data_IF_375896336581
#
_entry.id   IF_375896336581
#
_cell.length_a   1.000
_cell.length_b   1.000
_cell.length_c   1.000
_cell.angle_alpha   90.00
_cell.angle_beta   90.00
_cell.angle_gamma   90.00
#
_symmetry.space_group_name_H-M   'P 1'
#
loop_
_entity.id
_entity.type
_entity.pdbx_description
1 polymer ?
#
# COMPACT_ATOMS: atom_id res chain seq x y z
N UNK A 1 3.51 -19.20 -23.86
CA UNK A 1 3.08 -18.04 -22.21
C UNK A 1 4.48 -18.40 -21.23
N UNK A 2 4.78 -16.87 -20.93
CA UNK A 2 5.56 -16.88 -19.73
C UNK A 2 4.89 -17.38 -18.43
N UNK A 3 5.80 -18.23 -17.60
CA UNK A 3 5.22 -19.01 -16.29
C UNK A 3 5.03 -17.75 -15.62
N UNK A 4 4.07 -17.28 -14.87
CA UNK A 4 4.11 -16.88 -13.44
C UNK A 4 5.54 -17.00 -12.44
N UNK A 5 5.87 -15.82 -12.25
CA UNK A 5 6.57 -15.95 -11.42
C UNK A 5 6.40 -15.12 -10.01
N UNK A 6 6.60 -15.99 -8.61
CA UNK A 6 6.73 -15.35 -7.31
C UNK A 6 7.14 -14.42 -7.48
N UNK A 7 7.57 -13.24 -6.61
CA UNK A 7 8.24 -11.90 -6.15
C UNK A 7 7.47 -11.05 -5.53
N UNK A 8 7.70 -10.07 -5.13
CA UNK A 8 7.63 -8.81 -4.02
C UNK A 8 6.49 -8.25 -4.34
N UNK A 9 5.13 -9.06 -5.58
CA UNK A 9 3.72 -8.39 -4.80
C UNK A 9 3.09 -9.70 -6.00
N UNK A 10 3.48 -10.62 -5.62
CA UNK A 10 3.07 -11.88 -6.26
C UNK A 10 3.37 -12.98 -5.32
N UNK A 11 2.33 -13.76 -4.62
CA UNK A 11 3.07 -15.13 -4.05
C UNK A 11 2.08 -16.52 -4.80
N UNK A 12 2.52 -17.90 -4.23
CA UNK A 12 1.45 -18.53 -4.90
C UNK A 12 1.66 -20.01 -3.75
N UNK A 13 0.45 -20.28 -3.66
CA UNK A 13 0.57 -21.15 -2.64
C UNK A 13 -0.45 -22.44 -2.97
N UNK A 14 -0.45 -23.41 -3.49
CA UNK A 14 -0.28 -24.40 -4.39
C UNK A 14 -1.96 -24.89 -3.77
N UNK A 15 -2.04 -25.22 -2.15
CA UNK A 15 -3.41 -25.32 -1.69
C UNK A 15 -3.84 -24.17 -0.95
N UNK A 16 -4.88 -24.15 -0.78
CA UNK A 16 -5.33 -23.33 0.23
C UNK A 16 -5.51 -23.31 1.99
N UNK A 17 -4.17 -23.33 1.81
CA UNK A 17 -3.16 -23.74 3.84
C UNK A 17 -3.47 -22.01 4.85
N UNK A 18 -3.88 -22.46 5.27
CA UNK A 18 -4.67 -20.86 6.36
C UNK A 18 -3.65 -20.39 7.19
N UNK A 19 -2.23 -21.05 7.38
CA UNK A 19 -0.94 -20.72 7.88
C UNK A 19 -0.44 -19.83 6.68
N UNK A 20 0.07 -20.27 6.02
CA UNK A 20 0.81 -19.77 4.74
C UNK A 20 0.10 -18.70 4.24
N UNK A 21 -1.72 -18.41 3.94
CA UNK A 21 -1.88 -17.71 3.46
C UNK A 21 -2.07 -16.29 4.88
N UNK A 22 -2.40 -17.02 5.91
CA UNK A 22 -2.46 -15.51 6.93
C UNK A 22 -0.36 -14.65 6.91
N UNK A 23 0.21 -15.65 6.62
CA UNK A 23 1.59 -15.40 6.53
C UNK A 23 1.47 -14.22 5.38
N UNK A 24 1.40 -14.65 4.56
CA UNK A 24 1.21 -13.76 2.91
C UNK A 24 0.43 -12.60 3.13
N UNK A 25 -0.55 -12.24 4.02
CA UNK A 25 -1.83 -11.35 4.32
C UNK A 25 -0.87 -10.37 4.82
N UNK A 26 -0.37 -10.67 6.39
CA UNK A 26 0.72 -10.19 6.85
C UNK A 26 1.88 -9.20 5.88
N UNK A 27 2.51 -10.40 5.18
CA UNK A 27 3.85 -10.07 5.12
C UNK A 27 3.51 -8.55 3.48
N UNK A 28 2.03 -9.20 2.37
CA UNK A 28 1.91 -8.39 1.66
C UNK A 28 1.70 -6.71 2.50
N UNK A 29 0.91 -6.45 3.27
CA UNK A 29 0.27 -5.78 4.13
C UNK A 29 1.45 -4.66 4.96
N UNK A 30 2.10 -5.11 5.01
CA UNK A 30 3.53 -4.85 6.02
C UNK A 30 4.46 -4.27 4.31
N UNK A 31 4.56 -5.06 3.35
CA UNK A 31 5.22 -4.37 1.95
C UNK A 31 4.47 -3.35 1.32
N UNK A 32 4.43 -3.59 0.15
CA UNK A 32 3.75 -2.95 -0.70
C UNK A 32 2.70 -3.75 -1.43
N UNK A 33 1.95 -4.31 -0.52
CA UNK A 33 0.57 -5.04 -1.17
C UNK A 33 0.82 -5.80 -1.94
N UNK A 34 0.38 -6.47 -2.77
CA UNK A 34 0.64 -7.66 -3.23
C UNK A 34 -0.91 -8.64 -3.53
N UNK A 35 -0.57 -9.74 -4.38
CA UNK A 35 -2.16 -10.77 -4.61
C UNK A 35 -1.08 -11.85 -4.31
N UNK A 36 -1.83 -12.60 -3.49
CA UNK A 36 -1.76 -14.32 -3.72
C UNK A 36 -2.45 -15.23 -4.39
N UNK A 37 -2.31 -16.00 -5.10
CA UNK A 37 -2.54 -16.68 -6.01
C UNK A 37 -2.91 -18.27 -5.49
N UNK A 38 -3.93 -18.57 -5.48
CA UNK A 38 -4.17 -19.94 -4.78
C UNK A 38 -3.89 -20.89 -5.46
N UNK A 39 -4.00 -22.26 -5.81
CA UNK A 39 -3.78 -23.10 -6.78
C UNK A 39 -2.77 -23.39 -7.75
N UNK A 40 -1.78 -22.61 -7.10
CA UNK A 40 -0.21 -22.42 -8.27
C UNK A 40 0.87 -22.70 -7.42
N UNK A 41 1.40 -23.62 -7.92
CA UNK A 41 3.17 -23.95 -7.24
C UNK A 41 4.05 -23.22 -7.41
N UNK A 42 5.35 -23.40 -6.48
CA UNK A 42 6.13 -22.89 -6.57
C UNK A 42 6.99 -22.34 -8.18
N UNK A 43 6.34 -22.90 -8.99
CA UNK A 43 7.34 -22.96 -10.23
C UNK A 43 6.47 -22.26 -11.36
N UNK A 44 5.12 -21.79 -10.58
CA UNK A 44 4.11 -21.04 -11.57
C UNK A 44 3.07 -21.81 -12.53
N UNK A 45 2.94 -23.10 -12.20
CA UNK A 45 2.57 -24.35 -12.63
C UNK A 45 0.68 -24.30 -11.67
N UNK A 46 -0.20 -24.40 -12.18
CA UNK A 46 -1.33 -24.64 -11.68
C UNK A 46 -1.85 -26.39 -10.94
N UNK A 47 -2.10 -25.99 -9.68
CA UNK A 47 -2.41 -27.32 -9.22
C UNK A 47 -3.77 -27.97 -9.29
N UNK A 48 -4.03 -28.59 -8.05
CA UNK A 48 -5.66 -29.15 -8.06
C UNK A 48 -6.51 -27.96 -7.88
N UNK A 49 -7.95 -28.23 -8.64
CA UNK A 49 -9.00 -26.86 -8.52
C UNK A 49 -9.14 -26.58 -7.22
N UNK A 50 -8.97 -25.22 -6.71
CA UNK A 50 -9.40 -25.12 -5.32
C UNK A 50 -10.87 -24.16 -5.41
N UNK A 51 -11.85 -24.89 -4.57
CA UNK A 51 -13.15 -24.18 -4.81
C UNK A 51 -13.41 -23.10 -4.29
N UNK A 52 -14.01 -22.08 -4.37
CA UNK A 52 -14.64 -21.01 -3.82
C UNK A 52 -14.94 -20.85 -2.34
N UNK A 53 -15.65 -21.81 -2.31
CA UNK A 53 -15.98 -22.10 -0.78
C UNK A 53 -14.82 -22.40 0.08
N UNK A 54 -13.86 -23.27 -0.31
CA UNK A 54 -12.50 -23.76 0.18
C UNK A 54 -12.20 -22.29 0.45
N UNK A 55 -11.59 -22.06 -0.48
CA UNK A 55 -10.07 -20.65 -0.45
C UNK A 55 -11.36 -19.23 0.46
N UNK A 56 -12.74 -19.19 0.05
CA UNK A 56 -13.55 -18.42 1.23
C UNK A 56 -13.50 -18.88 2.68
N UNK A 57 -13.39 -19.75 3.12
CA UNK A 57 -13.19 -20.67 4.40
C UNK A 57 -11.69 -20.33 4.94
N UNK A 58 -10.78 -20.82 4.13
CA UNK A 58 -8.88 -20.48 4.17
C UNK A 58 -9.38 -18.84 4.53
N UNK A 59 -9.58 -17.95 3.80
CA UNK A 59 -9.36 -16.52 4.29
C UNK A 59 -9.86 -16.17 5.13
N UNK A 60 -11.32 -16.45 5.50
CA UNK A 60 -11.88 -15.97 6.62
C UNK A 60 -11.35 -16.32 7.94
N UNK A 61 -10.49 -17.41 7.86
CA UNK A 61 -9.61 -18.43 8.86
C UNK A 61 -8.27 -17.32 9.20
N UNK A 62 -7.18 -17.39 8.18
CA UNK A 62 -6.59 -16.56 7.88
C UNK A 62 -6.01 -15.22 8.52
N UNK A 63 -7.24 -14.27 7.94
CA UNK A 63 -8.09 -13.46 8.25
C UNK A 63 -8.07 -12.89 9.86
N UNK A 64 -8.44 -14.12 10.34
CA UNK A 64 -8.59 -13.99 12.08
C UNK A 64 -7.35 -13.84 13.02
N UNK A 65 -6.36 -14.77 12.24
CA UNK A 65 -5.40 -15.00 12.34
C UNK A 65 -4.24 -13.63 12.61
N UNK A 66 -4.37 -12.44 11.94
CA UNK A 66 -4.14 -11.22 11.35
C UNK A 66 -4.71 -9.86 12.07
N UNK A 67 -3.63 -9.45 12.96
CA UNK A 67 -3.51 -8.19 13.91
C UNK A 67 -2.83 -6.73 13.50
N UNK A 68 -3.94 -5.88 13.41
CA UNK A 68 -5.00 -5.90 12.81
C UNK A 68 -5.42 -6.32 11.90
N UNK A 69 -6.43 -6.71 11.89
CA UNK A 69 -7.46 -7.64 10.03
C UNK A 69 -6.67 -6.82 9.27
N UNK A 70 -6.45 -7.58 8.12
CA UNK A 70 -6.07 -7.63 6.71
C UNK A 70 -7.12 -6.90 6.00
N UNK A 71 -7.56 -5.82 5.22
CA UNK A 71 -8.98 -5.83 4.45
C UNK A 71 -7.85 -6.69 2.90
N UNK A 72 -8.55 -7.15 2.22
CA UNK A 72 -8.68 -7.96 1.33
C UNK A 72 -9.79 -7.91 0.21
N UNK A 73 -9.25 -7.75 -1.07
CA UNK A 73 -10.18 -8.11 -2.45
C UNK A 73 -9.69 -9.34 -3.23
N UNK A 74 -11.26 -10.32 -3.15
CA UNK A 74 -11.34 -11.34 -4.25
C UNK A 74 -11.19 -10.70 -5.81
N UNK A 75 -10.37 -11.52 -6.55
CA UNK A 75 -10.43 -11.69 -7.51
C UNK A 75 -10.27 -12.91 -8.49
N UNK A 76 -11.21 -13.34 -9.54
CA UNK A 76 -10.44 -14.43 -10.40
C UNK A 76 -9.78 -13.78 -11.50
N UNK A 77 -8.67 -14.94 -11.45
CA UNK A 77 -7.76 -14.70 -12.74
C UNK A 77 -7.42 -15.44 -13.47
N UNK A 78 -7.39 -15.47 -14.70
CA UNK A 78 -7.83 -16.41 -16.10
C UNK A 78 -5.90 -16.42 -16.33
N UNK A 79 -5.84 -18.03 -16.15
CA UNK A 79 -4.20 -18.49 -16.71
C UNK A 79 -4.79 -19.30 -17.35
N UNK A 80 -4.58 -18.76 -18.85
CA UNK A 80 -4.76 -20.03 -19.94
C UNK A 80 -5.89 -20.89 -19.70
N UNK A 81 -6.00 -21.75 -19.63
CA UNK A 81 -7.57 -22.62 -19.91
C UNK A 81 -7.59 -22.76 -18.46
N UNK A 82 -7.50 -22.20 -17.08
CA UNK A 82 -7.00 -22.46 -15.71
C UNK A 82 -8.15 -20.76 -15.32
N UNK A 83 -8.94 -20.67 -14.00
CA UNK A 83 -9.72 -19.59 -13.70
C UNK A 83 -8.96 -20.18 -12.41
N UNK A 84 -7.86 -18.94 -11.39
CA UNK A 84 -7.19 -19.09 -10.39
C UNK A 84 -7.84 -17.74 -9.52
N UNK A 85 -7.73 -18.63 -8.16
CA UNK A 85 -8.77 -17.39 -7.39
C UNK A 85 -7.47 -16.74 -6.87
N UNK A 86 -7.28 -15.49 -6.86
CA UNK A 86 -6.51 -14.29 -6.37
C UNK A 86 -6.91 -13.84 -5.30
N UNK A 87 -6.27 -13.59 -4.33
CA UNK A 87 -6.99 -12.55 -3.11
C UNK A 87 -5.42 -11.71 -3.32
N UNK A 88 -6.29 -9.88 -3.78
CA UNK A 88 -5.47 -9.07 -3.40
C UNK A 88 -5.31 -8.22 -1.96
N UNK A 89 -4.38 -8.15 -1.55
CA UNK A 89 -3.80 -7.34 -0.52
C UNK A 89 -3.27 -5.94 -0.48
N UNK A 90 -3.77 -5.05 -0.12
CA UNK A 90 -3.49 -3.84 0.06
C UNK A 90 -2.19 -3.79 0.40
N UNK A 91 -1.44 -2.37 0.72
CA UNK A 91 -0.50 -1.68 1.59
C UNK A 91 -1.48 -1.60 2.57
N UNK A 92 -0.60 -2.02 4.12
CA UNK A 92 -1.41 -1.66 4.89
C UNK A 92 -1.06 -0.29 5.87
N UNK A 93 -2.15 0.65 6.40
CA UNK A 93 -2.06 2.10 6.51
C UNK A 93 -0.98 1.96 8.29
N UNK A 94 -1.69 0.79 8.93
CA UNK A 94 -0.58 0.39 10.22
C UNK A 94 0.01 -0.23 9.67
N UNK A 95 0.57 -1.28 11.11
CA UNK A 95 1.32 -2.58 11.27
C UNK A 95 0.84 -3.37 11.47
N UNK A 96 1.02 -4.46 10.77
CA UNK A 96 -0.06 -5.84 10.97
C UNK A 96 1.40 -7.36 11.68
N UNK A 97 0.51 -8.10 12.26
CA UNK A 97 1.26 -9.13 12.87
C UNK A 97 0.06 -10.52 12.83
N UNK A 98 0.32 -11.35 12.96
CA UNK A 98 0.28 -12.73 13.22
C UNK A 98 -0.35 -12.48 14.88
N UNK A 99 -1.17 -13.63 14.70
CA UNK A 99 -2.12 -13.86 16.27
C UNK A 99 -0.65 -14.24 17.56
N UNK A 100 0.29 -14.99 16.78
CA UNK A 100 1.44 -15.35 17.43
C UNK A 100 2.24 -14.59 17.94
N UNK A 101 2.21 -12.71 16.98
CA UNK A 101 2.82 -11.77 17.52
C UNK A 101 4.06 -11.71 16.52
N UNK A 102 4.51 -12.68 15.84
CA UNK A 102 5.30 -12.47 14.69
C UNK A 102 4.67 -11.31 13.70
N UNK A 103 5.43 -10.95 13.14
CA UNK A 103 5.86 -9.65 11.97
C UNK A 103 6.40 -9.80 10.40
N UNK A 104 5.75 -10.19 9.73
CA UNK A 104 6.58 -10.46 8.58
C UNK A 104 6.21 -9.33 7.11
N UNK A 105 7.61 -9.28 6.58
CA UNK A 105 7.34 -8.68 5.44
C UNK A 105 7.61 -9.41 4.28
N UNK A 106 7.19 -8.72 3.15
CA UNK A 106 7.93 -8.90 1.92
C UNK A 106 8.90 -9.09 1.30
N UNK A 107 9.84 -9.97 0.55
CA UNK A 107 11.15 -9.72 0.37
C UNK A 107 11.39 -10.48 -0.82
N UNK A 108 11.85 -10.01 -2.06
CA UNK A 108 11.31 -10.82 -3.21
C UNK A 108 10.26 -11.70 -3.06
N UNK A 109 10.91 -13.32 -3.24
CA UNK A 109 9.56 -14.17 -3.75
C UNK A 109 9.52 -14.69 -2.49
N UNK A 110 9.98 -14.09 -1.19
CA UNK A 110 9.48 -14.75 0.53
C UNK A 110 9.29 -14.00 1.39
N UNK A 111 8.13 -14.84 2.71
CA UNK A 111 8.03 -13.66 3.48
C UNK A 111 9.24 -14.03 4.98
N UNK A 112 9.48 -12.93 5.58
CA UNK A 112 10.31 -13.07 6.36
C UNK A 112 10.12 -12.41 7.64
N UNK A 113 10.70 -12.98 9.11
CA UNK A 113 10.42 -12.33 9.78
C UNK A 113 10.90 -10.35 9.89
N UNK A 114 10.51 -9.71 10.68
CA UNK A 114 11.11 -8.49 11.18
C UNK A 114 11.38 -8.36 12.55
N UNK A 115 12.44 -7.73 12.92
CA UNK A 115 12.57 -7.94 14.47
C UNK A 115 13.28 -6.69 14.50
N UNK A 116 13.28 -6.21 16.27
CA UNK A 116 13.92 -5.52 16.30
C UNK A 116 13.98 -4.01 16.19
N UNK A 117 14.87 -3.20 16.16
CA UNK A 117 14.68 -1.61 15.42
C UNK A 117 14.06 -1.84 13.86
N UNK A 118 13.88 -2.93 13.27
CA UNK A 118 12.91 -2.44 11.99
C UNK A 118 11.69 -2.32 12.34
N UNK A 119 10.79 -3.29 12.76
CA UNK A 119 9.64 -2.98 13.57
C UNK A 119 9.43 -1.84 13.71
N UNK A 120 10.07 -0.99 14.69
CA UNK A 120 9.96 0.70 15.08
C UNK A 120 10.18 1.50 13.96
N UNK A 121 11.19 1.18 12.76
CA UNK A 121 11.56 1.96 11.68
C UNK A 121 9.92 1.91 11.13
N UNK A 122 9.48 0.68 10.73
CA UNK A 122 8.11 0.33 9.73
C UNK A 122 7.01 1.21 10.67
N UNK A 123 6.61 1.29 11.59
CA UNK A 123 6.01 1.95 12.79
C UNK A 123 5.70 2.96 12.21
N UNK A 124 7.23 3.96 12.28
CA UNK A 124 7.27 5.29 12.69
C UNK A 124 6.86 5.77 10.92
N UNK A 125 7.23 5.16 10.02
CA UNK A 125 7.18 5.70 8.38
C UNK A 125 5.60 5.40 8.16
N UNK A 126 4.88 4.54 9.08
CA UNK A 126 3.29 4.19 8.33
C UNK A 126 2.81 4.97 9.52
N UNK A 127 2.88 5.63 10.84
CA UNK A 127 2.11 6.28 11.69
C UNK A 127 2.36 7.94 10.95
N UNK A 128 3.67 8.22 10.37
CA UNK A 128 3.31 9.18 9.24
C UNK A 128 2.47 9.56 8.44
N UNK A 129 2.32 8.02 7.75
CA UNK A 129 1.70 8.19 6.30
C UNK A 129 -0.19 8.26 6.98
N UNK A 130 -0.29 7.79 7.80
CA UNK A 130 -1.90 7.34 8.54
C UNK A 130 -1.94 9.11 8.83
N UNK A 131 -0.97 10.15 9.63
CA UNK A 131 -1.77 10.85 10.19
C UNK A 131 -1.15 12.15 8.71
N UNK A 132 -0.67 12.59 7.60
CA UNK A 132 -0.72 12.66 6.32
C UNK A 132 -2.19 12.51 6.00
N UNK A 133 -2.41 11.28 6.12
CA UNK A 133 -4.07 10.59 5.39
C UNK A 133 -5.22 11.71 5.88
N UNK A 134 -5.24 12.01 7.48
CA UNK A 134 -5.86 12.48 8.19
C UNK A 134 -6.78 13.71 7.73
N UNK A 135 -7.96 13.88 7.63
CA UNK A 135 -9.39 14.95 7.24
C UNK A 135 -9.02 16.01 8.52
N UNK A 136 -8.61 16.81 7.90
CA UNK A 136 -8.32 18.38 8.18
C UNK A 136 -9.42 18.98 8.69
N UNK A 137 -10.75 18.90 10.00
CA UNK A 137 -11.85 19.16 9.91
C UNK A 137 -11.88 20.99 9.70
N UNK A 138 -13.04 20.89 8.85
CA UNK A 138 -13.34 22.72 8.45
C UNK A 138 -12.70 23.17 7.27
N UNK A 139 -11.48 22.34 6.92
CA UNK A 139 -10.67 22.91 5.48
C UNK A 139 -11.70 21.92 4.89
N UNK A 140 -11.55 23.08 3.04
CA UNK A 140 -12.10 22.66 2.48
C UNK A 140 -10.78 23.01 0.97
N UNK A 141 -11.25 21.75 -0.55
CA UNK A 141 -10.60 22.26 -1.22
C UNK A 141 -10.50 23.72 -2.25
N UNK A 142 -11.10 24.85 -1.48
CA UNK A 142 -10.97 26.33 -1.40
C UNK A 142 -10.13 26.94 -1.32
N UNK A 143 -9.20 26.47 0.09
CA UNK A 143 -8.44 26.62 1.06
C UNK A 143 -7.18 26.37 0.42
N UNK A 144 -6.47 25.26 -0.71
CA UNK A 144 -5.68 25.41 -1.27
C UNK A 144 -5.73 26.60 -2.90
N UNK A 145 -4.10 26.93 -2.78
CA UNK A 145 -3.26 27.63 -3.64
C UNK A 145 -3.51 27.34 -4.87
N UNK A 146 -4.29 27.59 -6.00
CA UNK A 146 -4.09 27.48 -7.27
C UNK A 146 -2.78 27.56 -7.86
N UNK A 147 -2.19 28.76 -7.59
CA UNK A 147 -0.68 29.11 -7.89
C UNK A 147 0.07 27.79 -7.49
N UNK A 148 0.17 27.19 -6.38
CA UNK A 148 1.12 26.32 -5.97
C UNK A 148 0.51 25.24 -6.74
N UNK A 149 -1.07 25.35 -6.80
CA UNK A 149 -1.44 23.43 -7.52
C UNK A 149 -1.14 23.69 -8.64
N UNK A 150 -0.75 24.61 -9.95
CA UNK A 150 -0.46 24.99 -11.28
C UNK A 150 0.95 24.40 -11.13
N UNK A 151 1.93 25.26 -10.35
CA UNK A 151 3.46 24.89 -10.06
C UNK A 151 3.41 23.56 -9.63
N UNK A 152 2.72 22.65 -9.36
CA UNK A 152 3.18 20.90 -8.87
C UNK A 152 2.75 20.18 -10.19
N UNK A 153 1.30 21.19 -11.20
CA UNK A 153 1.35 20.19 -12.28
C UNK A 153 2.04 20.32 -13.27
N UNK A 154 2.89 21.41 -13.34
CA UNK A 154 3.75 22.00 -14.72
C UNK A 154 5.16 20.90 -14.11
N UNK A 155 5.64 20.76 -12.95
CA UNK A 155 6.69 19.90 -13.11
C UNK A 155 6.23 18.63 -12.95
N UNK A 156 5.24 18.28 -12.71
CA UNK A 156 4.83 16.86 -13.02
C UNK A 156 4.56 16.44 -14.20
N UNK A 157 4.24 17.25 -14.88
CA UNK A 157 4.21 17.12 -16.23
C UNK A 157 5.56 17.07 -17.28
N UNK A 158 6.70 17.79 -16.63
CA UNK A 158 7.84 17.93 -17.00
C UNK A 158 8.50 17.01 -16.74
N UNK A 159 7.99 16.12 -15.47
CA UNK A 159 8.75 14.49 -15.26
C UNK A 159 7.94 13.46 -15.78
N UNK A 160 7.54 13.46 -17.20
CA UNK A 160 7.09 12.82 -17.77
C UNK A 160 5.31 12.21 -17.33
N UNK A 161 4.89 12.87 -16.38
CA UNK A 161 3.56 12.14 -16.05
C UNK A 161 2.36 12.77 -16.78
N UNK A 162 1.27 11.77 -17.12
CA UNK A 162 -0.04 12.04 -17.83
C UNK A 162 -0.92 13.49 -17.99
N UNK A 163 -1.20 14.24 -18.67
CA UNK A 163 -1.79 15.21 -18.49
C UNK A 163 -3.20 15.20 -17.64
N UNK A 164 -3.20 15.96 -16.58
CA UNK A 164 -4.58 15.58 -15.78
C UNK A 164 -5.74 15.99 -16.27
N UNK A 165 -6.67 15.37 -16.40
CA UNK A 165 -8.45 15.73 -17.20
C UNK A 165 -9.03 15.82 -16.19
N UNK A 166 -8.85 16.07 -14.86
CA UNK A 166 -9.41 15.81 -13.88
C UNK A 166 -8.78 16.80 -12.93
N UNK A 167 -9.13 17.68 -11.87
CA UNK A 167 -8.23 18.09 -10.81
C UNK A 167 -8.94 17.44 -9.61
N UNK A 168 -10.37 16.76 -9.37
CA UNK A 168 -10.63 16.82 -8.13
C UNK A 168 -10.16 14.91 -8.27
N UNK A 169 -10.07 14.11 -9.48
CA UNK A 169 -9.34 13.26 -9.33
C UNK A 169 -7.74 12.83 -8.91
N UNK A 170 -7.18 13.56 -9.52
CA UNK A 170 -5.52 13.79 -9.14
C UNK A 170 -5.24 14.24 -7.59
N UNK A 171 -6.11 15.22 -7.06
CA UNK A 171 -6.10 15.57 -5.72
C UNK A 171 -6.17 14.36 -4.41
N UNK A 172 -7.41 13.58 -4.95
CA UNK A 172 -7.05 12.57 -4.40
C UNK A 172 -6.06 11.36 -4.99
N UNK A 173 -6.18 11.05 -5.90
CA UNK A 173 -4.62 10.57 -6.41
C UNK A 173 -3.56 10.59 -6.01
N UNK A 174 -3.20 11.66 -5.42
CA UNK A 174 -2.00 12.41 -4.62
C UNK A 174 -2.05 12.33 -3.05
N UNK A 175 -2.98 12.12 -2.47
CA UNK A 175 -3.34 11.76 -1.31
C UNK A 175 -4.13 13.59 -0.81
N UNK A 176 -3.89 14.29 -1.38
CA UNK A 176 -4.73 15.68 -1.00
C UNK A 176 -5.67 15.90 -0.41
N UNK A 177 -6.76 14.66 -1.10
CA UNK A 177 -7.97 14.69 -0.52
C UNK A 177 -8.44 13.22 -0.21
N UNK A 178 -9.18 12.86 0.67
CA UNK A 178 -10.36 11.62 1.07
C UNK A 178 -11.28 11.58 -0.20
N UNK A 179 -11.41 10.14 -0.20
CA UNK A 179 -12.68 9.90 -1.27
C UNK A 179 -14.10 10.72 -1.46
N UNK A 180 -14.49 11.19 -0.69
CA UNK A 180 -15.29 12.42 -0.52
C UNK A 180 -14.74 13.92 -0.82
N UNK A 181 -13.71 13.90 -1.25
CA UNK A 181 -12.99 15.12 -1.34
C UNK A 181 -12.68 16.39 -0.28
N UNK A 182 -12.71 15.70 0.85
CA UNK A 182 -11.86 16.84 1.71
C UNK A 182 -10.50 16.56 2.26
N UNK A 183 -9.87 17.53 2.17
CA UNK A 183 -8.91 18.06 2.35
C UNK A 183 -7.69 17.05 3.64
N UNK A 184 -6.80 16.44 3.05
CA UNK A 184 -5.94 15.62 4.39
C UNK A 184 -5.20 16.76 5.10
N UNK A 185 -4.58 15.92 5.68
CA UNK A 185 -3.10 16.80 6.57
C UNK A 185 -2.16 17.03 5.60
N UNK A 186 -1.54 16.37 4.81
CA UNK A 186 -0.71 16.04 3.33
C UNK A 186 -1.39 17.31 2.57
N UNK A 187 -2.63 17.25 2.04
CA UNK A 187 -3.11 17.94 1.49
C UNK A 187 -3.12 19.63 1.55
N UNK A 188 -3.14 20.16 3.34
CA UNK A 188 -3.28 20.82 3.53
C UNK A 188 -1.87 21.90 3.68
N UNK A 189 -0.72 20.92 4.12
CA UNK A 189 0.67 21.45 4.31
C UNK A 189 1.26 21.50 3.02
N UNK A 190 0.81 20.99 2.12
CA UNK A 190 1.34 21.08 0.91
C UNK A 190 1.39 22.47 -0.17
N UNK A 191 -0.81 22.39 -0.36
CA UNK A 191 -1.53 23.14 -1.05
C UNK A 191 -2.08 24.60 -0.42
N UNK A 192 -2.26 24.00 0.80
CA UNK A 192 -3.40 25.43 1.49
C UNK A 192 -1.86 26.57 1.08
N UNK A 193 -3.40 27.54 1.48
CA UNK A 193 -2.61 29.04 1.53
C UNK A 193 -2.00 29.78 2.29
N UNK A 194 -2.77 29.14 3.64
CA UNK A 194 -2.38 29.19 5.29
C UNK A 194 -2.61 28.11 6.00
N UNK A 195 -1.71 27.02 5.56
CA UNK A 195 -1.96 25.98 6.49
C UNK A 195 -1.52 25.96 7.88
N UNK A 196 -1.35 26.97 8.27
CA UNK A 196 -0.85 27.11 9.94
C UNK A 196 -2.84 27.74 10.81
N UNK A 197 -3.71 28.25 10.19
CA UNK A 197 -5.12 27.96 10.79
C UNK A 197 -5.53 26.84 10.47
N UNK A 198 -5.05 25.83 9.97
CA UNK A 198 -5.47 24.05 10.30
C UNK A 198 -4.70 23.61 11.40
N UNK A 199 -3.67 23.68 11.16
CA UNK A 199 -2.50 23.50 11.80
C UNK A 199 -1.76 23.87 12.24
N UNK A 200 -1.76 24.76 13.81
CA UNK A 200 -0.96 25.67 14.57
C UNK A 200 -0.28 24.37 15.11
N UNK A 201 0.34 23.68 15.25
CA UNK A 201 1.59 22.99 15.21
C UNK A 201 2.20 22.64 14.19
N UNK A 202 2.10 22.84 12.71
CA UNK A 202 2.95 22.62 11.85
C UNK A 202 4.29 23.37 11.28
N UNK A 203 5.33 23.03 12.10
CA UNK A 203 6.65 23.20 11.51
C UNK A 203 6.90 22.75 10.83
N UNK A 204 7.26 23.54 9.36
CA UNK A 204 7.78 22.18 8.61
C UNK A 204 9.59 22.42 8.69
N UNK A 205 10.16 21.33 8.94
CA UNK A 205 11.83 20.79 9.15
C UNK A 205 11.71 20.48 7.84
N UNK A 206 12.45 21.35 6.51
CA UNK A 206 12.76 21.25 5.22
C UNK A 206 14.59 20.88 6.07
N UNK A 207 14.73 19.44 6.18
CA UNK A 207 15.72 18.42 5.99
C UNK A 207 16.47 18.86 4.63
N UNK A 208 16.74 19.84 3.78
CA UNK A 208 17.70 19.87 2.53
C UNK A 208 18.90 19.48 2.99
N UNK A 209 18.75 17.97 2.14
CA UNK A 209 20.01 17.25 1.97
C UNK A 209 21.67 17.80 1.24
N UNK A 210 22.56 18.62 1.45
CA UNK A 210 23.17 19.48 0.29
C UNK A 210 24.29 17.91 0.32
N UNK A 211 23.37 17.43 -1.04
CA UNK A 211 24.35 16.31 -1.78
C UNK A 211 24.26 16.93 -3.01
N UNK A 212 25.77 17.61 -2.79
CA UNK A 212 26.31 17.99 -4.17
C UNK A 212 27.89 17.36 -4.34
N UNK A 213 28.09 16.45 -3.78
CA UNK A 213 29.58 15.65 -4.61
C UNK A 213 29.57 14.17 -5.20
N UNK A 214 29.54 13.95 -6.40
CA UNK A 214 29.82 12.61 -7.13
C UNK A 214 31.27 12.08 -6.62
N UNK A 215 31.39 11.35 -5.07
CA UNK A 215 32.52 10.68 -5.34
C UNK A 215 32.77 9.01 -5.83
N UNK A 216 33.27 9.05 -7.04
CA UNK A 216 34.32 8.33 -7.34
C UNK A 216 35.44 8.24 -7.22
N UNK A 217 35.55 6.89 -6.57
CA UNK A 217 37.29 6.41 -6.56
C UNK A 217 36.82 4.65 -6.85
#
# INVERSE_FOLDING_TARGET
>A
MKPLQSGPRLAFLPYADVEALAECLVAFANANGGTVLLGVDEHGQPTETIWEEEAEGALREAAGRCQPPVPTRWQQVEYGSYTLIGIEVPRGLELHSLDDGRVLIRSGSYNRPVLGDEISQLSTSRGSAEYESDVVPGATTNDFDADILQEYLAKREARGAARVTALPQLLFEIGAVNHEGEPTVAGILLFARKPQIFLPQSGLVFVRFAGTEPRGS
#
